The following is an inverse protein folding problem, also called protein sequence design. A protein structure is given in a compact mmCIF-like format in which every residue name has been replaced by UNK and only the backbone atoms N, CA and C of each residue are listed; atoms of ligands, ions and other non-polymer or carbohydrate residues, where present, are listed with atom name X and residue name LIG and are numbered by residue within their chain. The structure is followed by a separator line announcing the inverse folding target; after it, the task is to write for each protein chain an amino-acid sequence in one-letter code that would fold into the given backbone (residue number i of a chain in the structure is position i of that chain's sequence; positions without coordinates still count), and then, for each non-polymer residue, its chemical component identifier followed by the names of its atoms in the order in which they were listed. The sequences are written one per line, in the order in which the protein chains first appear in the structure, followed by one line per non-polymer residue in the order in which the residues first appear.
data_IF_867838704654
#
_entry.id   IF_867838704654
#
_cell.length_a   1.000
_cell.length_b   1.000
_cell.length_c   1.000
_cell.angle_alpha   90.00
_cell.angle_beta   90.00
_cell.angle_gamma   90.00
#
_symmetry.space_group_name_H-M   'P 1'
#
loop_
_entity.id
_entity.type
_entity.pdbx_description
1 polymer ?
#
# COMPACT_ATOMS: atom_id res chain seq x y z
N UNK A 1 47.81 -5.97 53.90
CA UNK A 1 47.82 -4.29 53.84
C UNK A 1 46.59 -3.83 53.08
N UNK A 2 45.68 -2.76 53.77
CA UNK A 2 44.45 -2.63 52.97
C UNK A 2 44.37 -1.37 52.15
N UNK A 3 44.08 -1.59 51.07
CA UNK A 3 43.76 -0.39 50.26
C UNK A 3 42.34 -0.56 50.50
N UNK A 4 42.32 0.91 51.28
CA UNK A 4 41.27 1.52 51.91
C UNK A 4 40.01 1.81 50.45
N UNK A 5 38.43 1.45 51.58
CA UNK A 5 37.86 1.76 51.03
C UNK A 5 37.72 3.00 50.74
N UNK A 6 37.23 4.01 49.56
CA UNK A 6 36.75 5.02 49.54
C UNK A 6 35.76 5.11 48.13
N UNK A 7 35.02 4.12 47.67
CA UNK A 7 34.12 4.31 46.90
C UNK A 7 32.68 5.12 47.56
N UNK A 8 33.62 6.79 47.75
CA UNK A 8 32.13 7.66 47.96
C UNK A 8 31.11 7.50 47.36
N UNK A 9 30.33 7.16 48.37
CA UNK A 9 28.57 6.77 48.52
C UNK A 9 28.82 8.51 48.56
N UNK A 10 28.73 9.41 47.74
CA UNK A 10 27.48 10.40 47.48
C UNK A 10 26.57 10.11 47.94
N UNK A 11 26.03 10.36 49.14
CA UNK A 11 24.52 11.06 49.86
C UNK A 11 24.16 12.17 49.02
N UNK A 12 23.59 11.37 47.70
CA UNK A 12 22.35 12.71 47.09
C UNK A 12 21.09 11.38 47.75
N UNK A 13 20.12 12.62 48.34
CA UNK A 13 19.31 11.70 48.62
C UNK A 13 18.18 11.11 47.88
N UNK A 14 16.99 10.79 48.89
CA UNK A 14 15.84 10.38 47.52
C UNK A 14 15.62 11.36 46.02
N UNK A 15 15.81 12.28 46.30
CA UNK A 15 16.21 12.56 45.12
C UNK A 15 17.12 12.95 43.81
N UNK A 16 18.35 12.54 44.71
CA UNK A 16 19.31 12.48 43.10
C UNK A 16 19.42 11.07 42.77
N UNK A 17 18.46 9.82 43.56
CA UNK A 17 18.56 8.43 43.33
C UNK A 17 17.08 8.54 42.41
N UNK A 18 16.49 9.91 42.36
CA UNK A 18 14.98 9.87 41.06
C UNK A 18 15.50 10.48 40.38
N UNK A 19 16.41 11.01 40.51
CA UNK A 19 16.97 11.76 38.79
C UNK A 19 17.54 11.10 37.92
N UNK A 20 18.54 10.21 38.67
CA UNK A 20 19.28 9.03 37.93
C UNK A 20 18.03 7.78 37.19
N UNK A 21 17.49 7.73 38.43
CA UNK A 21 16.14 6.64 37.51
C UNK A 21 15.59 7.24 36.45
N UNK A 22 14.87 8.49 36.58
CA UNK A 22 14.26 9.40 35.29
C UNK A 22 15.52 9.67 34.17
N UNK A 23 16.83 9.74 34.33
CA UNK A 23 17.73 9.80 33.31
C UNK A 23 17.73 8.12 32.52
N UNK A 24 17.89 7.00 33.21
CA UNK A 24 17.42 5.69 33.11
C UNK A 24 16.35 5.34 31.99
N UNK A 25 15.23 5.45 32.42
CA UNK A 25 14.15 5.77 31.90
C UNK A 25 14.08 6.33 30.42
N UNK A 26 14.76 7.77 30.42
CA UNK A 26 14.89 8.32 29.45
C UNK A 26 15.73 7.31 28.37
N UNK A 27 17.01 7.65 29.02
CA UNK A 27 17.69 6.64 28.11
C UNK A 27 17.40 5.31 27.46
N UNK A 28 16.16 4.43 28.40
CA UNK A 28 15.35 3.40 27.55
C UNK A 28 14.58 3.66 26.74
N UNK A 29 13.87 4.73 26.89
CA UNK A 29 12.86 5.06 25.55
C UNK A 29 13.41 5.38 24.42
N UNK A 30 14.69 5.97 24.75
CA UNK A 30 15.32 6.82 23.12
C UNK A 30 15.71 5.50 22.74
N UNK A 31 16.23 4.54 23.34
CA UNK A 31 16.51 3.09 22.88
C UNK A 31 15.51 2.26 22.48
N UNK A 32 14.45 2.54 22.96
CA UNK A 32 13.31 1.76 21.94
C UNK A 32 12.76 2.54 21.28
N UNK A 33 12.47 3.68 20.97
CA UNK A 33 12.27 4.52 20.19
C UNK A 33 12.89 4.64 19.10
N UNK A 34 14.28 4.04 18.81
CA UNK A 34 15.44 4.24 17.80
C UNK A 34 14.89 2.64 17.31
N UNK A 35 14.66 1.44 18.11
CA UNK A 35 14.32 0.26 17.95
C UNK A 35 13.12 -0.02 17.42
N UNK A 36 11.69 1.20 17.51
CA UNK A 36 10.82 1.02 16.64
C UNK A 36 10.43 1.71 15.38
N UNK A 37 11.28 2.81 15.51
CA UNK A 37 12.04 3.32 13.84
C UNK A 37 12.37 2.49 12.88
N UNK A 38 13.42 1.74 13.46
CA UNK A 38 14.25 0.46 12.74
C UNK A 38 13.14 -0.38 12.05
N UNK A 39 12.13 -0.82 13.08
CA UNK A 39 11.68 -2.11 12.38
C UNK A 39 9.94 -0.98 11.70
N UNK A 40 9.58 -0.43 12.20
CA UNK A 40 8.77 0.42 11.13
C UNK A 40 8.86 0.92 9.88
N UNK A 41 10.13 1.64 9.57
CA UNK A 41 10.61 2.05 8.19
C UNK A 41 10.54 0.21 7.15
N UNK A 42 11.08 -0.97 7.76
CA UNK A 42 10.97 -2.07 6.95
C UNK A 42 9.60 -2.49 6.82
N UNK A 43 8.56 -2.48 7.75
CA UNK A 43 7.60 -2.87 8.03
C UNK A 43 6.90 -1.78 6.35
N UNK A 44 6.79 -0.43 6.75
CA UNK A 44 6.06 0.21 5.88
C UNK A 44 6.51 -0.10 4.53
N UNK A 45 7.92 -0.09 4.13
CA UNK A 45 8.17 -0.38 2.61
C UNK A 45 8.16 -1.94 2.37
N UNK A 46 7.85 -2.76 3.11
CA UNK A 46 6.80 -4.40 2.79
C UNK A 46 5.79 -4.41 2.50
N UNK A 47 4.88 -3.22 3.03
CA UNK A 47 3.33 -2.98 3.02
C UNK A 47 3.27 -2.41 1.79
N UNK A 48 4.15 -1.20 1.75
CA UNK A 48 3.88 -0.50 0.34
C UNK A 48 4.38 -1.73 -0.84
N UNK A 49 5.26 -2.47 -0.86
CA UNK A 49 5.68 -3.14 -2.14
C UNK A 49 4.56 -4.16 -1.88
N UNK A 50 4.07 -5.16 -0.77
CA UNK A 50 3.43 -5.62 -0.80
C UNK A 50 1.59 -5.34 -1.49
N UNK A 51 1.24 -3.73 -0.77
CA UNK A 51 -0.19 -3.63 -1.72
C UNK A 51 0.38 -2.98 -3.29
N UNK A 52 1.18 -3.18 -3.88
CA UNK A 52 1.71 -2.53 -5.15
C UNK A 52 1.50 -4.07 -5.68
N UNK A 53 2.06 -5.33 -5.78
CA UNK A 53 1.89 -6.49 -6.10
C UNK A 53 0.20 -7.07 -6.02
N UNK A 54 -0.48 -6.73 -5.05
CA UNK A 54 -1.66 -7.32 -4.22
C UNK A 54 -2.61 -5.97 -5.36
N UNK A 55 -2.20 -4.97 -5.60
CA UNK A 55 -3.06 -4.16 -6.56
C UNK A 55 -2.88 -4.08 -7.99
N UNK A 56 -1.66 -4.13 -8.35
CA UNK A 56 -1.03 -4.61 -9.81
C UNK A 56 -1.84 -6.34 -10.06
N UNK A 57 -2.03 -7.13 -8.92
CA UNK A 57 -2.65 -8.67 -9.36
C UNK A 57 -4.13 -8.41 -9.61
N UNK A 58 -4.84 -8.12 -8.94
CA UNK A 58 -6.13 -7.47 -9.27
C UNK A 58 -6.73 -6.95 -10.43
N UNK A 59 -5.38 -5.67 -10.39
CA UNK A 59 -5.75 -5.02 -12.37
C UNK A 59 -5.51 -6.09 -13.73
N UNK A 60 -4.79 -7.36 -13.49
CA UNK A 60 -4.39 -8.36 -14.17
C UNK A 60 -5.67 -9.25 -14.45
N UNK A 61 -5.96 -9.95 -12.96
CA UNK A 61 -7.32 -10.50 -12.93
C UNK A 61 -8.70 -9.91 -13.76
N UNK A 62 -8.90 -8.29 -13.38
CA UNK A 62 -9.46 -7.78 -13.70
C UNK A 62 -9.51 -7.43 -15.59
N UNK A 63 -8.25 -7.38 -16.06
CA UNK A 63 -8.11 -7.64 -17.34
C UNK A 63 -8.06 -8.40 -17.96
N UNK A 64 -7.85 -9.51 -17.74
CA UNK A 64 -8.13 -11.22 -18.08
C UNK A 64 -9.32 -11.44 -17.99
N UNK A 65 -10.40 -10.90 -17.01
CA UNK A 65 -11.65 -11.13 -16.81
C UNK A 65 -12.56 -10.37 -17.90
N UNK A 66 -11.99 -9.46 -18.27
CA UNK A 66 -12.71 -8.60 -19.57
C UNK A 66 -12.07 -8.94 -20.83
N UNK A 67 -11.06 -9.41 -20.91
CA UNK A 67 -10.79 -10.23 -22.33
C UNK A 67 -11.16 -11.55 -22.83
N UNK A 68 -11.54 -12.05 -21.81
CA UNK A 68 -12.30 -13.49 -21.31
C UNK A 68 -14.43 -13.25 -21.47
N UNK A 69 -14.27 -11.89 -20.94
CA UNK A 69 -15.76 -12.05 -21.74
C UNK A 69 -16.22 -11.50 -23.03
N UNK A 70 -15.23 -10.74 -23.36
CA UNK A 70 -14.89 -10.21 -25.17
C UNK A 70 -14.76 -11.24 -26.12
N UNK A 71 -13.80 -12.20 -25.89
CA UNK A 71 -13.86 -13.33 -26.68
C UNK A 71 -14.78 -14.11 -26.60
N UNK A 72 -15.43 -14.78 -25.22
CA UNK A 72 -16.70 -15.58 -25.11
C UNK A 72 -17.95 -14.55 -25.73
N UNK A 73 -18.08 -13.07 -25.78
CA UNK A 73 -19.21 -12.49 -27.14
C UNK A 73 -18.61 -12.30 -28.28
N UNK A 74 -17.55 -12.81 -28.78
CA UNK A 74 -17.46 -13.23 -30.11
C UNK A 74 -17.48 -14.21 -30.68
N UNK A 75 -17.17 -15.15 -29.56
CA UNK A 75 -17.79 -16.62 -30.01
C UNK A 75 -19.07 -17.07 -30.41
N UNK A 76 -19.76 -15.89 -29.21
CA UNK A 76 -20.94 -16.29 -29.66
C UNK A 76 -21.29 -15.86 -31.31
N UNK A 77 -21.06 -14.88 -31.11
CA UNK A 77 -20.83 -13.80 -32.50
C UNK A 77 -20.58 -14.82 -33.42
N UNK A 78 -19.53 -15.30 -33.18
CA UNK A 78 -19.02 -16.78 -34.82
C UNK A 78 -19.89 -17.66 -34.82
N UNK A 79 -20.65 -18.29 -33.63
CA UNK A 79 -21.08 -19.79 -33.24
C UNK A 79 -22.34 -20.19 -33.72
N UNK A 80 -22.74 -18.81 -32.86
CA UNK A 80 -24.44 -18.66 -32.07
C UNK A 80 -25.66 -18.08 -33.32
N UNK A 81 -24.94 -16.57 -33.53
CA UNK A 81 -25.36 -15.61 -34.37
C UNK A 81 -25.51 -15.90 -35.96
N UNK A 82 -24.27 -16.58 -36.38
CA UNK A 82 -23.43 -16.74 -37.48
C UNK A 82 -23.03 -15.06 -37.87
N UNK A 83 -22.75 -14.69 -36.82
CA UNK A 83 -22.57 -12.46 -37.41
C UNK A 83 -21.01 -13.08 -37.32
N UNK A 84 -20.29 -12.06 -38.14
CA UNK A 84 -18.90 -11.40 -38.37
C UNK A 84 -18.59 -10.73 -36.99
N UNK A 85 -17.53 -11.64 -36.73
CA UNK A 85 -16.94 -11.27 -35.40
C UNK A 85 -16.30 -10.19 -35.50
N UNK A 86 -15.53 -9.54 -36.88
CA UNK A 86 -14.69 -8.75 -37.13
C UNK A 86 -15.89 -7.60 -36.98
N UNK A 87 -16.82 -7.19 -37.99
CA UNK A 87 -17.80 -6.66 -37.92
C UNK A 87 -18.08 -6.59 -36.36
N UNK A 88 -18.95 -7.24 -35.50
CA UNK A 88 -18.80 -7.33 -34.72
C UNK A 88 -18.31 -6.50 -33.24
N UNK A 89 -16.97 -6.98 -33.38
CA UNK A 89 -15.78 -6.16 -32.74
C UNK A 89 -15.80 -4.26 -33.39
N UNK A 90 -15.90 -4.25 -34.46
CA UNK A 90 -15.84 -3.01 -34.63
C UNK A 90 -16.77 -1.84 -34.15
N UNK A 91 -18.08 -2.58 -34.39
CA UNK A 91 -19.68 -2.01 -34.06
C UNK A 91 -19.10 -1.65 -32.56
N UNK A 92 -19.12 -3.01 -31.82
CA UNK A 92 -18.57 -2.30 -30.12
C UNK A 92 -17.95 -1.78 -29.78
N UNK A 93 -16.23 -1.41 -30.46
CA UNK A 93 -15.75 -0.04 -30.76
C UNK A 93 -15.83 1.00 -30.77
N UNK A 94 -17.12 1.11 -31.82
CA UNK A 94 -17.53 2.84 -32.74
C UNK A 94 -18.56 2.98 -31.44
N UNK A 95 -19.67 2.13 -31.06
CA UNK A 95 -20.49 2.19 -29.58
C UNK A 95 -19.75 2.73 -28.73
N UNK A 96 -18.83 2.00 -28.02
CA UNK A 96 -17.97 2.87 -26.54
C UNK A 96 -17.38 4.12 -27.11
N UNK A 97 -16.89 4.71 -28.46
CA UNK A 97 -16.48 5.56 -28.65
C UNK A 97 -17.55 6.58 -28.90
N UNK A 98 -18.82 6.28 -29.58
CA UNK A 98 -20.04 7.26 -29.55
C UNK A 98 -20.36 7.57 -27.70
N UNK A 99 -20.34 6.70 -27.06
CA UNK A 99 -20.50 6.68 -25.48
C UNK A 99 -19.59 7.58 -24.81
N UNK A 100 -18.40 7.05 -24.95
CA UNK A 100 -17.17 8.14 -24.60
C UNK A 100 -17.35 9.83 -24.95
N UNK A 101 -17.74 9.80 -26.30
CA UNK A 101 -17.75 11.27 -26.57
C UNK A 101 -19.17 12.15 -25.88
N UNK A 102 -20.37 11.10 -26.05
CA UNK A 102 -21.44 11.79 -24.95
C UNK A 102 -21.08 12.12 -23.70
N UNK A 103 -20.55 10.93 -23.08
CA UNK A 103 -19.86 11.45 -21.19
C UNK A 103 -18.90 12.21 -21.50
N UNK A 104 -17.82 13.01 -22.27
CA UNK A 104 -17.16 13.79 -22.36
C UNK A 104 -18.11 15.09 -22.39
N UNK A 105 -19.18 15.01 -23.52
CA UNK A 105 -20.09 15.93 -23.85
C UNK A 105 -20.59 16.45 -22.76
N UNK A 106 -21.24 15.27 -21.80
CA UNK A 106 -21.69 15.02 -20.33
C UNK A 106 -20.75 16.03 -19.05
N UNK A 107 -19.97 15.22 -18.72
CA UNK A 107 -18.89 16.13 -18.31
C UNK A 107 -18.14 17.72 -18.46
N UNK A 108 -18.24 18.11 -19.50
CA UNK A 108 -17.41 19.41 -19.51
C UNK A 108 -18.90 20.20 -19.91
N UNK A 109 -19.89 19.64 -20.04
CA UNK A 109 -21.38 20.95 -20.31
C UNK A 109 -21.32 21.59 -18.67
N UNK A 110 -20.60 20.77 -17.35
CA UNK A 110 -21.33 21.25 -15.77
C UNK A 110 -20.16 22.13 -15.39
N UNK A 111 -19.10 22.55 -16.90
CA UNK A 111 -18.31 23.67 -15.96
C UNK A 111 -18.79 24.78 -16.93
#
# INVERSE_FOLDING_TARGET
MDHKESKQRKKGGIKAAFEDLVAKVVAYGEVMAIYIQKNLQIYIRNLVLSSVWVFTSIFLIFLSLVYISYGVFLSVQKFLSEGDPILASFGTGFGFLLFAILFISLVLKKK
#
